data_IF_960063768455
#
_entry.id   IF_960063768455
#
_cell.length_a   1.000
_cell.length_b   1.000
_cell.length_c   1.000
_cell.angle_alpha   90.00
_cell.angle_beta   90.00
_cell.angle_gamma   90.00
#
_symmetry.space_group_name_H-M   'P 1'
#
loop_
_entity.id
_entity.type
_entity.pdbx_description
1 polymer ?
#
# COMPACT_ATOMS: atom_id res chain seq x y z
N UNK A 1 -37.86 -5.48 -12.34
CA UNK A 1 -36.50 -5.32 -10.98
C UNK A 1 -35.51 -4.72 -11.48
N UNK A 2 -35.65 -3.52 -11.15
CA UNK A 2 -34.09 -2.73 -11.47
C UNK A 2 -33.16 -3.09 -10.24
N UNK A 3 -32.62 -3.90 -10.73
CA UNK A 3 -30.96 -4.67 -10.02
C UNK A 3 -30.25 -3.60 -9.44
N UNK A 4 -30.37 -3.29 -7.86
CA UNK A 4 -29.16 -1.86 -7.31
C UNK A 4 -27.67 -2.37 -7.96
N UNK A 5 -27.48 -1.29 -8.80
CA UNK A 5 -25.91 -1.32 -9.29
C UNK A 5 -25.14 -1.15 -8.05
N UNK A 6 -24.44 -1.85 -7.60
CA UNK A 6 -23.59 -1.66 -6.55
C UNK A 6 -22.10 -1.15 -7.38
N UNK A 7 -22.47 0.33 -7.48
CA UNK A 7 -20.91 1.00 -7.22
C UNK A 7 -20.35 -0.04 -6.54
N UNK A 8 -18.82 -0.37 -7.59
CA UNK A 8 -17.72 -0.95 -6.75
C UNK A 8 -17.25 -0.05 -5.96
N UNK A 9 -17.44 -0.27 -4.52
CA UNK A 9 -16.90 0.55 -3.74
C UNK A 9 -15.30 0.91 -3.52
N UNK A 10 -14.80 1.60 -3.74
CA UNK A 10 -12.94 1.80 -3.97
C UNK A 10 -12.25 1.40 -2.67
N UNK A 11 -11.94 0.61 -2.96
CA UNK A 11 -11.45 -0.70 -1.28
C UNK A 11 -10.49 0.53 -0.40
N UNK A 12 -9.58 0.83 -0.99
CA UNK A 12 -8.81 1.87 0.24
C UNK A 12 -9.64 3.15 0.88
N UNK A 13 -10.70 3.50 0.34
CA UNK A 13 -11.42 4.43 0.85
C UNK A 13 -12.48 3.58 1.83
N UNK A 14 -12.77 2.74 1.31
CA UNK A 14 -13.91 1.90 2.16
C UNK A 14 -13.88 1.51 3.62
N UNK A 15 -12.02 0.54 3.25
CA UNK A 15 -11.32 0.40 4.44
C UNK A 15 -11.21 1.65 5.26
N UNK A 16 -10.42 2.48 5.06
CA UNK A 16 -11.06 3.87 5.53
C UNK A 16 -11.69 4.05 5.72
N UNK A 17 -12.61 4.41 5.14
CA UNK A 17 -14.67 4.70 6.15
C UNK A 17 -14.94 3.92 7.04
N UNK A 18 -14.60 2.68 6.91
CA UNK A 18 -14.81 2.18 8.05
C UNK A 18 -14.04 1.82 8.98
N UNK A 19 -12.53 1.79 9.16
CA UNK A 19 -11.67 2.64 10.11
C UNK A 19 -12.50 4.15 10.94
N UNK A 20 -12.81 5.27 10.11
CA UNK A 20 -13.21 6.72 10.65
C UNK A 20 -14.69 6.31 11.10
N UNK A 21 -15.57 5.24 10.98
CA UNK A 21 -16.35 5.23 11.70
C UNK A 21 -17.12 4.07 12.59
N UNK A 22 -15.92 3.78 12.87
CA UNK A 22 -15.99 3.02 13.95
C UNK A 22 -14.77 3.74 15.11
N UNK A 23 -14.55 4.83 14.56
CA UNK A 23 -13.60 5.91 15.74
C UNK A 23 -14.53 6.60 16.50
N UNK A 24 -16.11 6.58 15.47
CA UNK A 24 -17.28 7.59 16.58
C UNK A 24 -18.08 6.70 17.78
N UNK A 25 -18.12 5.22 17.37
CA UNK A 25 -19.05 4.43 18.23
C UNK A 25 -17.91 3.69 19.21
N UNK A 26 -18.07 4.19 20.49
CA UNK A 26 -17.30 3.67 21.53
C UNK A 26 -18.01 2.64 22.62
N UNK A 27 -19.05 2.23 22.46
CA UNK A 27 -19.88 1.80 23.14
C UNK A 27 -20.86 0.02 22.15
N UNK A 28 -19.59 -0.37 22.11
CA UNK A 28 -20.25 -2.08 21.75
C UNK A 28 -19.20 -3.15 21.75
N UNK A 29 -19.36 -3.86 22.52
CA UNK A 29 -18.36 -5.08 22.96
C UNK A 29 -18.69 -6.02 21.84
N UNK A 30 -18.36 -6.24 20.23
CA UNK A 30 -18.29 -7.38 19.76
C UNK A 30 -17.56 -7.38 18.67
N UNK A 31 -16.50 -7.71 17.99
CA UNK A 31 -15.58 -7.96 16.85
C UNK A 31 -15.68 -6.82 15.78
N UNK A 32 -15.99 -5.57 16.18
CA UNK A 32 -15.18 -4.38 15.42
C UNK A 32 -13.90 -4.43 15.62
N UNK A 33 -13.10 -5.17 15.27
CA UNK A 33 -11.20 -5.05 15.59
C UNK A 33 -11.04 -3.76 14.92
N UNK A 34 -10.84 -2.59 15.40
CA UNK A 34 -10.11 -1.65 15.21
C UNK A 34 -8.65 -2.09 14.03
N UNK A 35 -8.33 -1.81 12.73
CA UNK A 35 -7.34 -2.58 12.17
C UNK A 35 -6.89 -0.58 11.48
N UNK A 36 -5.20 -0.25 11.75
CA UNK A 36 -5.04 0.39 11.36
C UNK A 36 -4.41 0.29 9.57
N UNK A 37 -4.79 0.68 8.75
CA UNK A 37 -4.26 0.61 7.88
C UNK A 37 -3.32 1.33 7.30
N UNK A 38 -2.11 1.02 6.50
CA UNK A 38 -0.95 1.88 6.14
C UNK A 38 -0.80 1.34 4.82
N UNK A 39 -0.69 1.42 3.59
CA UNK A 39 -0.14 1.15 2.27
C UNK A 39 0.83 1.78 2.02
N UNK A 40 1.80 0.85 1.69
CA UNK A 40 3.07 0.76 0.95
C UNK A 40 2.80 0.69 -0.47
N UNK A 41 3.90 1.43 -1.40
CA UNK A 41 4.22 1.17 -2.86
C UNK A 41 5.59 1.42 -3.04
N UNK A 42 6.09 0.26 -3.63
CA UNK A 42 7.50 0.46 -3.93
C UNK A 42 7.71 0.41 -5.62
N UNK A 43 8.48 1.42 -6.03
CA UNK A 43 8.96 1.61 -7.05
C UNK A 43 10.45 1.13 -7.27
N UNK A 44 10.54 -0.33 -8.04
CA UNK A 44 11.72 -0.25 -8.61
C UNK A 44 12.44 0.85 -9.78
N UNK A 45 13.70 1.01 -9.89
CA UNK A 45 13.79 1.97 -10.82
C UNK A 45 13.52 3.10 -10.71
N UNK A 46 13.17 4.11 -9.82
CA UNK A 46 12.39 4.88 -9.55
C UNK A 46 13.54 6.43 -10.01
N UNK A 47 14.23 6.53 -10.69
CA UNK A 47 15.79 7.05 -10.86
C UNK A 47 16.13 7.21 -12.45
N UNK A 48 16.29 8.75 -12.91
CA UNK A 48 17.33 9.34 -13.92
C UNK A 48 18.36 9.25 -13.53
N UNK A 49 19.43 9.07 -14.40
CA UNK A 49 20.81 9.17 -14.50
C UNK A 49 20.80 10.75 -14.91
N UNK A 50 21.40 11.75 -14.49
CA UNK A 50 21.44 12.67 -14.95
C UNK A 50 22.87 12.82 -15.60
N UNK A 51 22.45 13.27 -16.79
CA UNK A 51 24.34 13.38 -17.85
C UNK A 51 25.18 14.34 -17.58
N UNK A 52 24.51 15.18 -17.07
CA UNK A 52 25.41 16.56 -16.72
C UNK A 52 24.86 16.91 -15.00
N UNK A 53 26.74 17.01 -14.74
CA UNK A 53 27.03 16.76 -12.98
C UNK A 53 27.37 17.80 -12.58
N UNK A 54 26.77 19.24 -11.93
CA UNK A 54 27.64 19.82 -11.03
C UNK A 54 26.23 19.99 -9.83
N UNK A 55 24.91 19.93 -9.98
CA UNK A 55 23.87 19.55 -9.31
C UNK A 55 23.60 17.94 -9.16
N UNK A 56 24.10 17.07 -9.25
CA UNK A 56 23.76 15.58 -9.13
C UNK A 56 23.61 14.70 -7.89
N UNK A 57 24.56 15.67 -6.91
CA UNK A 57 24.32 14.56 -5.75
C UNK A 57 22.90 15.13 -4.46
N UNK A 58 22.38 15.92 -4.92
CA UNK A 58 21.40 16.53 -4.06
C UNK A 58 19.96 15.76 -4.40
N UNK A 59 19.34 15.39 -5.09
CA UNK A 59 18.31 15.37 -5.56
C UNK A 59 17.95 14.29 -7.18
N UNK A 60 18.18 13.01 -7.39
CA UNK A 60 17.77 12.21 -8.55
C UNK A 60 16.71 12.60 -8.87
N UNK A 61 16.69 12.71 -10.46
CA UNK A 61 15.18 13.40 -11.25
C UNK A 61 14.28 12.10 -10.87
N UNK A 62 12.94 12.16 -10.65
CA UNK A 62 12.26 10.77 -10.52
C UNK A 62 11.48 10.56 -12.00
N UNK A 63 11.55 9.22 -12.07
CA UNK A 63 11.10 9.15 -13.33
C UNK A 63 9.47 9.11 -14.08
N UNK A 64 9.50 8.89 -15.29
CA UNK A 64 8.01 9.52 -15.72
C UNK A 64 7.06 8.42 -14.98
N UNK A 65 7.50 7.31 -14.61
CA UNK A 65 6.28 6.41 -14.26
C UNK A 65 5.90 6.89 -12.54
N UNK A 66 6.76 7.43 -11.82
CA UNK A 66 6.60 7.86 -10.68
C UNK A 66 5.85 9.77 -10.93
N UNK A 67 6.16 10.13 -12.10
CA UNK A 67 5.34 11.01 -11.70
C UNK A 67 3.70 10.94 -12.40
N UNK A 68 3.66 9.64 -12.69
CA UNK A 68 2.46 9.68 -13.47
C UNK A 68 2.03 8.98 -12.71
N UNK A 69 2.31 8.15 -11.19
CA UNK A 69 1.77 7.44 -10.46
C UNK A 69 1.50 8.64 -9.30
N UNK A 70 2.29 10.09 -9.26
CA UNK A 70 1.70 11.52 -8.40
C UNK A 70 0.71 11.93 -8.83
N UNK A 71 0.85 11.66 -10.03
CA UNK A 71 -0.63 12.49 -10.71
C UNK A 71 -1.95 11.84 -11.01
N UNK A 72 -1.91 10.50 -10.69
CA UNK A 72 -2.70 9.49 -10.63
C UNK A 72 -3.47 9.76 -8.70
N UNK A 73 -2.63 9.49 -7.78
CA UNK A 73 -2.77 9.71 -6.24
C UNK A 73 -3.72 10.90 -6.14
N UNK A 74 -3.33 12.28 -6.77
CA UNK A 74 -4.05 13.44 -6.59
C UNK A 74 -5.29 13.19 -7.11
N UNK A 75 -5.47 12.60 -8.33
CA UNK A 75 -6.55 12.44 -9.32
C UNK A 75 -7.60 11.67 -8.41
N UNK A 76 -7.36 10.39 -7.81
CA UNK A 76 -7.77 9.78 -7.16
C UNK A 76 -8.74 10.13 -5.97
N UNK A 77 -7.33 11.16 -5.00
CA UNK A 77 -8.28 11.27 -3.72
C UNK A 77 -9.47 12.37 -3.84
N UNK A 78 -9.16 13.50 -5.28
CA UNK A 78 -10.00 14.78 -5.30
C UNK A 78 -11.05 13.84 -5.76
N UNK A 79 -10.92 12.79 -6.92
CA UNK A 79 -12.19 12.04 -6.88
C UNK A 79 -13.15 11.23 -5.88
N UNK A 80 -12.89 11.22 -4.54
CA UNK A 80 -13.24 10.49 -3.41
C UNK A 80 -13.46 11.44 -2.77
N UNK A 81 -12.63 13.07 -2.38
CA UNK A 81 -13.17 14.20 -1.24
C UNK A 81 -13.83 15.08 -2.19
N UNK A 82 -14.08 15.50 -3.36
CA UNK A 82 -14.19 16.36 -3.86
C UNK A 82 -13.11 17.29 -4.19
N UNK A 83 -13.04 18.58 -4.45
CA UNK A 83 -12.36 19.88 -4.80
C UNK A 83 -10.97 20.20 -3.82
N UNK A 84 -11.17 19.89 -2.70
CA UNK A 84 -10.80 20.34 -1.23
C UNK A 84 -9.35 19.78 -1.24
N UNK A 85 -9.27 18.65 -1.58
CA UNK A 85 -7.70 17.71 -1.15
C UNK A 85 -6.37 19.13 -2.19
N UNK A 86 -5.73 18.89 -0.58
CA UNK A 86 -4.49 19.43 -0.90
C UNK A 86 -3.30 18.12 -1.38
N UNK A 87 -2.46 18.53 -2.18
CA UNK A 87 -1.73 17.18 -2.73
C UNK A 87 -0.21 17.44 -2.24
N UNK A 88 -0.15 17.56 -0.86
CA UNK A 88 0.89 17.52 -0.27
C UNK A 88 1.32 16.32 0.55
N UNK A 89 2.63 15.71 0.02
CA UNK A 89 3.38 14.76 0.10
C UNK A 89 4.69 15.03 1.00
N UNK A 90 5.26 14.27 1.89
CA UNK A 90 6.82 14.89 2.18
C UNK A 90 7.53 13.94 1.61
N UNK A 91 8.77 14.27 0.80
CA UNK A 91 9.64 13.88 0.49
C UNK A 91 10.62 13.14 1.81
N UNK A 92 11.15 12.10 1.53
CA UNK A 92 12.03 12.14 2.89
C UNK A 92 13.37 11.12 2.45
N UNK A 93 14.82 11.38 2.52
CA UNK A 93 15.79 10.53 2.00
C UNK A 93 15.76 8.88 2.68
N UNK A 94 16.29 8.09 1.94
CA UNK A 94 16.16 6.91 3.00
C UNK A 94 17.27 5.85 2.28
N UNK A 95 18.17 5.25 3.07
CA UNK A 95 19.40 4.41 2.63
C UNK A 95 19.22 3.88 1.62
N UNK A 96 17.58 3.81 0.88
CA UNK A 96 17.30 2.65 -0.62
C UNK A 96 17.25 3.95 -1.29
N UNK A 97 17.22 5.06 -1.35
CA UNK A 97 16.63 6.17 -2.19
C UNK A 97 16.04 7.32 -1.41
N UNK A 98 14.43 7.58 -2.09
CA UNK A 98 13.91 7.94 -0.99
C UNK A 98 12.28 7.88 -1.42
N UNK A 99 11.37 8.00 -0.08
CA UNK A 99 10.34 7.78 0.19
C UNK A 99 9.21 9.43 0.28
N UNK A 100 8.04 8.98 -0.53
CA UNK A 100 7.40 9.61 -0.54
C UNK A 100 5.95 9.55 0.27
N UNK A 101 5.48 10.12 1.15
CA UNK A 101 4.71 10.17 2.38
C UNK A 101 3.17 11.36 1.91
N UNK A 102 2.21 10.73 1.75
CA UNK A 102 0.84 11.25 2.04
C UNK A 102 -0.12 10.62 3.44
N UNK A 103 -0.94 11.74 3.99
CA UNK A 103 -2.37 11.28 4.57
C UNK A 103 -3.08 11.09 3.90
N UNK A 104 -3.64 10.47 3.57
CA UNK A 104 -5.01 10.33 2.70
C UNK A 104 -5.99 10.55 3.83
N UNK A 105 -7.00 10.88 3.68
CA UNK A 105 -8.36 10.70 3.63
C UNK A 105 -8.82 9.59 4.58
N UNK A 106 -9.54 10.30 5.99
CA UNK A 106 -9.50 9.14 7.08
C UNK A 106 -8.05 8.81 7.88
N UNK A 107 -7.27 9.67 7.60
CA UNK A 107 -6.02 9.34 7.92
C UNK A 107 -5.37 8.10 7.99
N UNK A 108 -4.94 7.88 6.74
CA UNK A 108 -4.63 6.66 6.06
C UNK A 108 -3.30 7.35 5.73
N UNK A 109 -2.62 6.26 5.82
CA UNK A 109 -0.85 6.66 5.29
C UNK A 109 -0.61 5.70 4.19
N UNK A 110 0.00 6.67 3.17
CA UNK A 110 0.60 5.96 2.11
C UNK A 110 2.02 6.04 2.04
N UNK A 111 2.75 5.11 2.12
CA UNK A 111 4.25 5.32 2.00
C UNK A 111 4.66 4.75 -0.04
N UNK A 112 5.14 5.89 -0.44
CA UNK A 112 5.93 5.24 -1.71
C UNK A 112 7.25 5.00 -1.77
N UNK A 113 8.28 4.57 -1.69
CA UNK A 113 9.08 4.53 -1.97
C UNK A 113 9.60 4.07 -2.87
N UNK A 114 10.71 4.80 -3.43
CA UNK A 114 11.61 5.51 -4.76
C UNK A 114 12.89 4.53 -4.70
N UNK A 115 13.15 2.89 -5.03
CA UNK A 115 14.39 2.89 -4.70
C UNK A 115 15.44 2.99 -5.94
N UNK A 116 16.67 3.41 -5.31
CA UNK A 116 17.97 4.10 -6.32
C UNK A 116 18.64 3.08 -7.22
N UNK A 117 18.37 2.21 -7.77
CA UNK A 117 19.06 1.48 -8.69
C UNK A 117 20.93 1.75 -8.34
N UNK A 118 21.68 2.49 -7.73
CA UNK A 118 22.73 2.30 -8.05
C UNK A 118 23.05 2.11 -6.01
N UNK A 119 22.22 2.49 -5.44
CA UNK A 119 22.12 2.11 -3.84
C UNK A 119 21.39 0.42 -3.52
N UNK A 120 20.50 -0.09 -4.45
CA UNK A 120 20.25 -1.50 -4.10
C UNK A 120 20.45 -2.31 -5.26
N UNK A 121 20.64 -3.88 -4.32
CA UNK A 121 20.93 -5.29 -5.61
C UNK A 121 19.69 -4.99 -6.39
N UNK A 122 20.16 -5.37 -7.70
CA UNK A 122 19.53 -5.47 -9.19
C UNK A 122 18.86 -6.75 -8.70
N UNK A 123 17.29 -6.98 -8.84
CA UNK A 123 16.88 -8.16 -9.17
C UNK A 123 15.30 -8.63 -8.42
N UNK A 124 14.52 -8.78 -8.84
CA UNK A 124 12.97 -8.74 -8.26
C UNK A 124 13.48 -9.78 -6.59
N UNK A 125 13.98 -10.72 -6.95
CA UNK A 125 14.01 -11.59 -5.47
C UNK A 125 14.45 -10.53 -4.03
N UNK A 126 15.58 -9.35 -4.54
CA UNK A 126 16.95 -8.91 -4.20
C UNK A 126 15.54 -7.80 -3.23
N UNK A 127 14.79 -6.74 -4.31
CA UNK A 127 13.68 -6.10 -3.96
C UNK A 127 12.84 -6.38 -2.92
N UNK A 128 12.12 -7.85 -2.98
CA UNK A 128 10.89 -7.92 -2.07
C UNK A 128 11.71 -8.57 -0.95
N UNK A 129 13.00 -8.96 -0.91
CA UNK A 129 13.91 -8.95 0.43
C UNK A 129 13.73 -7.84 1.51
N UNK A 130 14.23 -6.65 0.61
CA UNK A 130 14.29 -5.45 0.85
C UNK A 130 13.04 -5.15 1.86
N UNK A 131 11.50 -5.49 1.01
CA UNK A 131 10.57 -4.43 1.29
C UNK A 131 10.44 -5.46 2.48
N UNK A 132 10.57 -6.58 3.32
CA UNK A 132 10.07 -7.43 4.01
C UNK A 132 11.43 -6.84 5.31
N UNK A 133 12.58 -6.58 4.60
CA UNK A 133 13.21 -6.39 6.21
C UNK A 133 13.15 -4.86 6.00
N UNK A 134 12.34 -3.55 5.42
CA UNK A 134 11.83 -2.79 5.88
C UNK A 134 10.65 -2.40 7.08
N UNK A 135 9.99 -3.80 6.58
CA UNK A 135 8.27 -3.59 7.17
C UNK A 135 8.90 -4.00 8.91
N UNK A 136 9.37 -5.10 8.57
CA UNK A 136 9.73 -5.82 9.85
C UNK A 136 11.01 -5.06 11.00
N UNK A 137 12.09 -4.48 9.73
CA UNK A 137 13.33 -3.93 10.90
C UNK A 137 12.96 -2.78 10.92
N UNK A 138 12.38 -1.44 9.91
CA UNK A 138 12.03 -0.04 10.47
C UNK A 138 10.94 -0.07 10.72
N UNK A 139 9.54 -0.56 10.03
CA UNK A 139 8.40 0.24 10.65
C UNK A 139 8.38 -0.46 12.18
N UNK A 140 8.38 -2.10 12.38
CA UNK A 140 8.06 -2.59 13.46
C UNK A 140 8.91 -2.40 14.99
N UNK A 141 10.46 -2.05 14.77
CA UNK A 141 11.12 -1.65 15.63
C UNK A 141 11.31 -0.49 16.13
N UNK A 142 10.23 0.08 15.76
CA UNK A 142 10.11 1.48 16.34
C UNK A 142 9.63 1.80 17.96
N UNK A 143 10.89 2.00 19.23
CA UNK A 143 10.18 2.33 20.13
C UNK A 143 9.33 2.95 20.79
N UNK A 144 8.58 3.61 20.04
CA UNK A 144 7.33 3.96 20.31
C UNK A 144 5.92 3.35 19.95
N UNK A 145 6.03 2.55 18.92
CA UNK A 145 4.68 1.74 18.44
C UNK A 145 5.19 0.16 19.51
N UNK A 146 3.86 0.39 20.89
CA UNK A 146 3.66 -0.54 21.65
C UNK A 146 2.97 -1.55 21.18
N UNK A 147 2.63 -2.17 19.74
CA UNK A 147 1.90 -3.01 19.05
C UNK A 147 3.02 -3.93 19.11
N UNK A 148 2.49 -5.51 19.81
CA UNK A 148 2.57 -6.59 19.38
C UNK A 148 2.74 -7.31 18.15
N UNK A 149 3.61 -7.92 17.69
CA UNK A 149 4.15 -8.25 16.30
C UNK A 149 3.42 -9.67 15.86
N UNK A 150 2.08 -10.16 17.21
CA UNK A 150 1.26 -10.75 16.88
C UNK A 150 0.30 -10.62 15.91
N UNK A 151 0.00 -8.71 16.84
CA UNK A 151 -0.80 -8.03 16.02
C UNK A 151 -0.79 -7.40 14.57
N UNK A 152 0.12 -7.66 14.10
CA UNK A 152 0.68 -7.02 12.72
C UNK A 152 0.52 -7.63 11.80
N UNK A 153 -0.14 -7.60 10.69
CA UNK A 153 -0.28 -8.06 9.42
C UNK A 153 0.13 -7.72 8.10
N UNK A 154 0.54 -8.33 7.30
CA UNK A 154 1.05 -7.80 5.86
C UNK A 154 0.23 -8.84 4.76
N UNK A 155 -0.20 -7.69 3.87
CA UNK A 155 -1.15 -8.17 2.84
C UNK A 155 -0.10 -7.50 1.62
N UNK A 156 0.37 -8.51 0.89
CA UNK A 156 1.15 -8.17 -0.58
C UNK A 156 0.23 -8.63 -1.45
N UNK A 157 0.28 -7.77 -2.41
CA UNK A 157 -0.34 -7.91 -3.67
C UNK A 157 -0.35 -7.11 -5.01
N UNK A 158 -0.22 -7.99 -5.84
CA UNK A 158 0.12 -7.03 -6.83
C UNK A 158 -0.57 -6.05 -7.97
N UNK A 159 0.20 -5.21 -8.31
CA UNK A 159 -0.67 -3.78 -9.33
C UNK A 159 -2.16 -4.06 -9.65
N UNK A 160 -1.98 -5.27 -10.23
CA UNK A 160 -3.02 -5.32 -11.53
C UNK A 160 -4.16 -6.46 -10.76
N UNK A 161 -4.14 -6.35 -9.46
CA UNK A 161 -5.11 -7.19 -8.88
C UNK A 161 -6.24 -6.56 -8.12
N UNK A 162 -7.73 -6.74 -8.43
CA UNK A 162 -8.58 -6.29 -7.87
C UNK A 162 -8.59 -7.33 -6.60
N UNK A 163 -9.61 -6.45 -5.24
CA UNK A 163 -10.21 -7.15 -4.66
C UNK A 163 -10.70 -6.09 -3.63
N UNK A 164 -11.67 -6.99 -2.77
CA UNK A 164 -13.01 -6.25 -2.25
C UNK A 164 -12.64 -6.45 -0.69
N UNK A 165 -12.99 -5.24 -0.02
CA UNK A 165 -12.88 -5.45 1.62
C UNK A 165 -12.82 -6.54 2.54
N UNK A 166 -14.33 -7.26 2.05
CA UNK A 166 -14.52 -8.74 2.61
C UNK A 166 -13.62 -9.72 2.38
N UNK A 167 -13.04 -9.47 1.39
CA UNK A 167 -11.89 -11.07 0.94
C UNK A 167 -10.79 -10.32 2.08
N UNK A 168 -10.04 -9.35 2.36
CA UNK A 168 -9.22 -9.00 3.32
C UNK A 168 -9.86 -9.56 4.79
N UNK A 169 -11.07 -9.05 5.13
CA UNK A 169 -11.25 -9.83 6.44
C UNK A 169 -11.49 -11.15 6.85
N UNK A 170 -11.89 -12.35 5.37
CA UNK A 170 -11.43 -13.48 5.28
C UNK A 170 -10.63 -14.04 5.49
N UNK A 171 -9.56 -13.44 4.66
CA UNK A 171 -7.62 -13.64 4.84
C UNK A 171 -7.42 -13.38 6.28
N UNK A 172 -7.60 -12.03 7.05
CA UNK A 172 -7.45 -11.96 8.32
C UNK A 172 -8.43 -12.97 9.54
N UNK A 173 -9.76 -13.01 9.21
CA UNK A 173 -10.48 -14.46 9.65
C UNK A 173 -9.29 -15.45 10.01
N UNK A 174 -9.06 -16.19 8.95
CA UNK A 174 -8.56 -17.54 8.73
C UNK A 174 -6.94 -16.89 9.56
N UNK A 175 -6.10 -16.42 9.14
CA UNK A 175 -4.67 -15.98 10.23
C UNK A 175 -5.22 -15.68 11.76
N UNK A 176 -6.48 -15.31 12.37
CA UNK A 176 -6.45 -15.54 13.49
C UNK A 176 -7.13 -17.03 14.01
N UNK A 177 -7.63 -17.59 13.83
CA UNK A 177 -7.98 -18.95 14.09
C UNK A 177 -7.13 -19.81 14.74
N UNK A 178 -5.53 -19.55 14.68
CA UNK A 178 -4.73 -19.97 15.55
C UNK A 178 -3.47 -19.37 15.22
N UNK A 179 -2.38 -18.85 15.93
CA UNK A 179 -1.36 -18.29 16.16
C UNK A 179 -0.40 -19.57 15.34
N UNK A 180 -0.80 -20.85 15.00
CA UNK A 180 0.40 -21.31 14.13
C UNK A 180 0.66 -21.14 12.97
N UNK A 181 -0.84 -20.31 12.29
CA UNK A 181 -1.19 -20.14 11.05
C UNK A 181 -0.06 -18.70 10.29
N UNK A 182 1.23 -18.72 9.86
CA UNK A 182 1.72 -18.01 9.44
C UNK A 182 1.36 -16.74 7.88
N UNK A 183 0.60 -17.41 7.43
CA UNK A 183 0.33 -16.96 6.34
C UNK A 183 -1.43 -17.60 5.94
N UNK A 184 -1.92 -16.52 5.06
CA UNK A 184 -3.31 -17.26 4.04
C UNK A 184 -3.12 -16.57 2.84
N UNK A 185 -3.82 -16.96 2.04
CA UNK A 185 -3.46 -16.70 0.64
C UNK A 185 -5.05 -16.60 0.10
N UNK A 186 -5.37 -15.52 -0.58
CA UNK A 186 -6.57 -15.92 -1.42
C UNK A 186 -6.70 -16.57 -3.30
N UNK A 187 -7.58 -17.06 -3.78
CA UNK A 187 -7.94 -17.54 -5.35
C UNK A 187 -7.32 -16.62 -6.08
N UNK A 188 -6.73 -16.51 -6.67
CA UNK A 188 -7.09 -15.39 -7.79
C UNK A 188 -7.60 -15.94 -9.31
N UNK A 189 -8.77 -15.04 -9.72
CA UNK A 189 -9.75 -15.09 -10.86
C UNK A 189 -8.91 -14.32 -12.18
N UNK A 190 -8.66 -14.44 -12.85
CA UNK A 190 -7.74 -13.20 -13.81
C UNK A 190 -8.98 -13.07 -14.82
N UNK A 191 -9.26 -12.12 -14.95
CA UNK A 191 -10.00 -11.37 -15.52
C UNK A 191 -9.76 -10.87 -16.85
N UNK A 192 -9.94 -10.94 -17.92
CA UNK A 192 -9.78 -10.11 -18.99
C UNK A 192 -10.10 -11.81 -20.51
N UNK A 193 -9.99 -11.19 -21.48
CA UNK A 193 -9.66 -12.02 -22.69
C UNK A 193 -8.49 -12.58 -23.51
N UNK A 194 -8.67 -13.91 -24.09
CA UNK A 194 -7.22 -14.12 -24.46
C UNK A 194 -7.05 -15.98 -24.20
N UNK A 195 -6.10 -16.78 -24.36
CA UNK A 195 -6.06 -17.99 -24.61
C UNK A 195 -5.08 -18.08 -23.17
N UNK A 196 -5.73 -19.12 -22.35
CA UNK A 196 -5.60 -19.22 -20.73
C UNK A 196 -4.66 -20.77 -21.00
N UNK A 197 -3.33 -20.45 -21.14
CA UNK A 197 -2.52 -21.78 -20.77
C UNK A 197 -2.79 -21.86 -20.02
N UNK A 198 -3.41 -24.04 -19.08
CA UNK A 198 -3.35 -24.37 -18.63
C UNK A 198 -1.83 -25.40 -18.32
N UNK A 199 -1.24 -25.04 -17.70
CA UNK A 199 0.28 -25.92 -17.11
C UNK A 199 -0.53 -27.19 -16.21
N UNK A 200 -0.66 -27.86 -16.78
CA UNK A 200 -0.80 -29.45 -16.22
C UNK A 200 0.28 -30.02 -15.24
#
# INVERSE_FOLDING_TARGET
MVKPSMKSKRMIPSLGKRQSENKVNTDDTNIANIFSLQAHVFFDDAFIEKEDAEDAEEHPKINHYVETFIKMVKKAAEELLGENYTDDYVKKLTPYGSRLEWTLPCNNKLHVHLNDTNKIRYKKRWSQVMYMSYILKYQYKQPHLKISAENIYILALDGDVKFEPEAVLSLMRRLKKSKKIGAACGRIHPMGTGIQFKYK
#
